data_IF_170529314761
#
_entry.id   IF_170529314761
#
_cell.length_a   1.000
_cell.length_b   1.000
_cell.length_c   1.000
_cell.angle_alpha   90.00
_cell.angle_beta   90.00
_cell.angle_gamma   90.00
#
_symmetry.space_group_name_H-M   'P 1'
#
loop_
_entity.id
_entity.type
_entity.pdbx_description
1 polymer ?
#
# COMPACT_ATOMS: atom_id res chain seq x y z
N UNK A 1 -17.50 -0.97 21.71
CA UNK A 1 -16.56 -1.17 20.03
C UNK A 1 -16.68 -0.39 18.32
N UNK A 2 -15.96 0.46 18.27
CA UNK A 2 -16.08 1.34 17.31
C UNK A 2 -16.01 0.23 16.01
N UNK A 3 -17.44 0.03 15.10
CA UNK A 3 -17.78 -1.09 14.05
C UNK A 3 -16.65 0.73 12.86
N UNK A 4 -15.70 -0.16 12.90
CA UNK A 4 -14.53 0.29 11.82
C UNK A 4 -15.69 -0.02 10.53
N UNK A 5 -15.62 0.54 9.59
CA UNK A 5 -15.64 -0.05 8.27
C UNK A 5 -15.15 -0.43 7.88
N UNK A 6 -14.87 -1.66 7.03
CA UNK A 6 -13.72 -2.34 6.66
C UNK A 6 -13.98 -2.10 5.17
N UNK A 7 -12.50 -1.60 4.81
CA UNK A 7 -12.72 -1.18 3.06
C UNK A 7 -11.85 -2.46 2.03
N UNK A 8 -10.62 -2.79 2.89
CA UNK A 8 -10.55 -4.04 2.49
C UNK A 8 -10.11 -5.04 3.45
N UNK A 9 -10.98 -6.21 2.85
CA UNK A 9 -11.27 -7.81 3.43
C UNK A 9 -10.64 -8.95 2.57
N UNK A 10 -9.87 -9.09 3.44
CA UNK A 10 -9.20 -10.89 2.92
C UNK A 10 -8.93 -11.60 3.66
N UNK A 11 -9.77 -12.96 3.27
CA UNK A 11 -9.66 -13.93 4.88
C UNK A 11 -9.05 -15.52 3.68
N UNK A 12 -8.36 -15.55 4.57
CA UNK A 12 -7.51 -17.00 4.02
C UNK A 12 -6.99 -17.04 2.46
N UNK A 13 -6.63 -15.08 1.88
CA UNK A 13 -6.46 -15.39 0.84
C UNK A 13 -5.05 -16.16 0.34
N UNK A 14 -4.60 -17.08 -0.63
CA UNK A 14 -3.66 -17.91 -1.15
C UNK A 14 -3.37 -18.35 -2.93
N UNK A 15 -2.53 -17.72 -2.95
CA UNK A 15 -1.94 -17.48 -4.20
C UNK A 15 -0.53 -18.65 -4.75
N UNK A 16 -0.58 -19.19 -5.68
CA UNK A 16 0.40 -20.66 -5.88
C UNK A 16 0.56 -20.41 -7.70
N UNK A 17 2.24 -20.78 -7.85
CA UNK A 17 2.37 -21.01 -9.00
C UNK A 17 3.23 -22.00 -8.87
N UNK A 18 3.24 -23.07 -10.13
CA UNK A 18 4.05 -24.20 -10.71
C UNK A 18 5.23 -24.44 -10.12
N UNK A 19 6.14 -23.14 -9.53
CA UNK A 19 7.34 -23.25 -9.51
C UNK A 19 7.20 -23.06 -7.55
N UNK A 20 6.22 -22.74 -6.74
CA UNK A 20 5.91 -22.58 -5.25
C UNK A 20 4.85 -21.81 -5.06
N UNK A 21 4.93 -21.51 -3.52
CA UNK A 21 4.24 -20.78 -3.38
C UNK A 21 4.22 -18.87 -3.51
N UNK A 22 3.47 -18.35 -4.06
CA UNK A 22 3.30 -17.02 -4.02
C UNK A 22 3.16 -16.00 -2.59
N UNK A 23 1.96 -16.10 -1.80
CA UNK A 23 1.15 -16.35 -1.00
C UNK A 23 0.47 -17.16 -0.21
N UNK A 24 0.37 -17.39 0.98
CA UNK A 24 -0.70 -18.44 1.65
C UNK A 24 -1.21 -17.76 3.26
N UNK A 25 -2.19 -17.89 2.99
CA UNK A 25 -3.00 -17.77 4.60
C UNK A 25 -3.56 -15.88 4.98
N UNK A 26 -3.15 -15.37 3.93
CA UNK A 26 -3.26 -13.58 4.15
C UNK A 26 -4.49 -13.71 4.53
N UNK A 27 -4.70 -12.90 5.58
CA UNK A 27 -5.79 -12.55 6.37
C UNK A 27 -5.14 -10.68 6.49
N UNK A 28 -6.34 -10.05 5.83
CA UNK A 28 -6.06 -8.61 6.11
C UNK A 28 -7.29 -7.97 5.70
N UNK A 29 -7.38 -7.23 7.23
CA UNK A 29 -9.14 -6.24 7.10
C UNK A 29 -8.26 -4.72 7.58
N UNK A 30 -8.46 -3.93 6.25
CA UNK A 30 -7.95 -2.58 6.17
C UNK A 30 -9.53 -1.96 6.42
N UNK A 31 -9.38 -0.74 7.69
CA UNK A 31 -10.61 0.15 7.72
C UNK A 31 -10.48 1.57 6.83
N UNK A 32 -11.69 1.81 7.09
CA UNK A 32 -11.67 2.99 6.59
C UNK A 32 -10.73 4.25 6.82
N UNK A 33 -10.10 5.35 5.97
CA UNK A 33 -9.28 6.46 6.60
C UNK A 33 -7.73 6.03 6.65
N UNK A 34 -7.48 4.26 6.49
CA UNK A 34 -6.56 3.73 6.93
C UNK A 34 -5.20 4.42 6.07
N UNK A 35 -4.25 4.50 6.00
CA UNK A 35 -2.79 4.44 4.70
C UNK A 35 -2.15 3.39 5.75
N UNK A 36 -1.75 2.58 4.92
CA UNK A 36 -1.36 1.24 5.48
C UNK A 36 -0.31 0.67 4.15
N UNK A 37 1.05 0.96 4.91
CA UNK A 37 2.26 0.55 4.40
C UNK A 37 2.37 -0.98 3.90
N UNK A 38 2.43 -1.25 2.88
CA UNK A 38 2.64 -2.82 2.26
C UNK A 38 4.08 -3.26 2.67
N UNK A 39 4.94 -3.46 3.41
CA UNK A 39 6.81 -4.11 3.21
C UNK A 39 6.82 -4.92 3.46
N UNK A 40 8.41 -5.25 2.46
CA UNK A 40 8.69 -6.26 2.50
C UNK A 40 9.83 -6.59 1.26
N UNK A 41 10.46 -7.36 1.37
CA UNK A 41 11.72 -7.64 0.13
C UNK A 41 11.25 -8.56 -1.56
N UNK A 42 11.70 -7.62 -2.53
CA UNK A 42 11.46 -8.10 -3.88
C UNK A 42 11.46 -9.33 -3.37
N UNK A 43 9.95 -9.90 -4.50
CA UNK A 43 9.67 -11.17 -4.15
C UNK A 43 8.81 -11.78 -3.45
N UNK A 44 8.73 -11.26 -2.13
CA UNK A 44 7.83 -11.30 -1.21
C UNK A 44 6.16 -11.51 -0.76
N UNK A 45 5.57 -11.28 -2.61
CA UNK A 45 4.49 -11.67 -3.26
C UNK A 45 3.74 -10.08 -3.23
N UNK A 46 3.75 -9.28 -2.97
CA UNK A 46 3.46 -8.18 -2.37
C UNK A 46 2.31 -7.48 -3.95
N UNK A 47 2.90 -7.19 -4.92
CA UNK A 47 2.36 -6.99 -6.23
C UNK A 47 1.13 -8.14 -6.29
N UNK A 48 1.66 -8.95 -6.48
CA UNK A 48 0.41 -10.67 -6.55
C UNK A 48 -0.48 -10.34 -5.37
N UNK A 49 -0.08 -10.11 -4.46
CA UNK A 49 -1.34 -9.45 -3.26
C UNK A 49 -1.89 -8.91 -3.54
N UNK A 50 -2.16 -7.21 -4.09
CA UNK A 50 -2.46 -5.90 -4.55
C UNK A 50 -3.22 -6.41 -5.93
N UNK A 51 -2.60 -7.31 -6.75
CA UNK A 51 -3.32 -7.12 -7.96
C UNK A 51 -4.90 -8.42 -7.59
N UNK A 52 -4.35 -9.31 -6.38
CA UNK A 52 -5.52 -10.32 -6.35
C UNK A 52 -6.76 -9.24 -5.53
N UNK A 53 -6.37 -8.53 -4.71
CA UNK A 53 -7.18 -7.65 -4.21
C UNK A 53 -8.00 -6.80 -4.91
N UNK A 54 -7.09 -6.33 -5.98
CA UNK A 54 -8.45 -5.44 -7.40
C UNK A 54 -8.94 -6.55 -7.99
N UNK A 55 -8.64 -7.43 -8.24
CA UNK A 55 -9.40 -8.67 -8.85
C UNK A 55 -8.47 -8.64 -10.27
N UNK A 56 -7.52 -8.45 -10.42
CA UNK A 56 -6.89 -8.68 -11.65
C UNK A 56 -6.05 -10.10 -11.91
N UNK A 57 -5.85 -10.68 -10.14
CA UNK A 57 -5.82 -12.20 -10.29
C UNK A 57 -6.13 -12.93 -9.45
N UNK A 58 -7.29 -13.88 -9.72
CA UNK A 58 -7.53 -14.78 -9.64
C UNK A 58 -6.82 -15.95 -8.42
N UNK A 59 -7.38 -15.80 -6.82
CA UNK A 59 -6.60 -16.55 -5.82
C UNK A 59 -6.82 -18.21 -5.85
N UNK A 60 -6.26 -19.11 -5.80
CA UNK A 60 -5.95 -20.68 -5.50
C UNK A 60 -7.30 -20.47 -4.29
N UNK A 61 -7.21 -19.86 -3.00
CA UNK A 61 -8.19 -20.03 -1.84
C UNK A 61 -8.46 -19.04 -1.45
N UNK A 62 -9.15 -18.85 -0.68
CA UNK A 62 -9.97 -17.43 -0.22
C UNK A 62 -10.94 -17.25 -0.81
N UNK A 63 -10.70 -15.31 -0.07
CA UNK A 63 -11.38 -14.16 -0.89
C UNK A 63 -10.87 -12.67 -0.44
N UNK A 64 -11.17 -11.79 -1.63
CA UNK A 64 -11.05 -10.41 -0.89
C UNK A 64 -12.17 -9.70 -1.36
N UNK A 65 -12.53 -8.86 -0.43
CA UNK A 65 -13.61 -7.86 -1.18
C UNK A 65 -12.85 -6.63 -0.83
N UNK A 66 -14.12 -5.46 -1.31
CA UNK A 66 -13.83 -4.13 -1.76
C UNK A 66 -14.86 -3.25 -1.26
N UNK A 67 -15.32 -2.84 -0.20
CA UNK A 67 -16.50 -1.74 0.28
C UNK A 67 -17.72 -3.38 0.17
N UNK A 68 -16.87 -4.31 0.90
CA UNK A 68 -18.14 -5.73 0.89
C UNK A 68 -18.32 -6.06 -0.34
N UNK A 69 -17.80 -5.37 -2.00
CA UNK A 69 -18.15 -6.62 -3.05
C UNK A 69 -16.63 -7.60 -3.20
N UNK A 70 -17.10 -8.33 -3.69
CA UNK A 70 -15.79 -9.02 -4.19
C UNK A 70 -15.47 -8.88 -5.60
N UNK A 71 -13.89 -9.21 -4.69
CA UNK A 71 -13.11 -8.56 -6.05
C UNK A 71 -12.81 -8.83 -7.40
N UNK A 72 -13.48 -9.80 -7.52
CA UNK A 72 -13.74 -11.11 -8.78
C UNK A 72 -15.09 -10.25 -9.22
N UNK A 73 -15.92 -9.70 -8.73
CA UNK A 73 -16.88 -9.35 -9.22
C UNK A 73 -17.14 -7.48 -8.92
N UNK A 74 -16.23 -6.96 -8.74
CA UNK A 74 -16.39 -5.19 -8.35
C UNK A 74 -17.75 -4.79 -9.34
N UNK A 75 -18.68 -3.85 -8.58
CA UNK A 75 -19.66 -3.24 -9.44
C UNK A 75 -18.98 -2.22 -9.68
N UNK A 76 -19.71 -1.30 -10.89
CA UNK A 76 -18.80 -0.22 -11.63
C UNK A 76 -18.87 0.92 -10.02
N UNK A 77 -19.84 1.03 -9.39
CA UNK A 77 -20.07 1.99 -8.05
C UNK A 77 -18.18 1.70 -6.97
N UNK A 78 -18.29 0.40 -7.06
CA UNK A 78 -16.47 0.40 -6.29
C UNK A 78 -15.42 0.75 -7.40
N UNK A 79 -16.08 0.60 -8.50
CA UNK A 79 -14.83 0.75 -9.69
C UNK A 79 -14.67 2.27 -9.71
N UNK A 80 -15.67 2.93 -9.70
CA UNK A 80 -15.89 4.53 -9.51
C UNK A 80 -14.95 4.98 -8.39
N UNK A 81 -14.72 4.36 -6.95
CA UNK A 81 -14.23 4.67 -5.85
C UNK A 81 -12.63 4.02 -5.64
N UNK A 82 -12.32 3.10 -6.43
CA UNK A 82 -10.83 2.56 -6.79
C UNK A 82 -10.32 3.29 -7.43
N UNK A 83 -8.98 3.58 -7.22
CA UNK A 83 -7.83 4.11 -7.81
C UNK A 83 -6.58 3.00 -8.11
N UNK A 84 -6.07 2.65 -9.20
CA UNK A 84 -4.98 1.42 -8.79
C UNK A 84 -3.79 1.95 -9.65
N UNK A 85 -2.84 1.70 -9.12
CA UNK A 85 -1.42 2.15 -10.03
C UNK A 85 -0.29 1.03 -9.74
N UNK A 86 -0.36 0.45 -10.76
CA UNK A 86 1.08 -1.01 -11.19
C UNK A 86 2.12 -0.76 -11.42
N UNK A 87 3.05 -1.45 -10.74
CA UNK A 87 4.07 -1.07 -10.61
C UNK A 87 4.90 -0.88 -12.01
N UNK A 88 4.82 -1.14 -13.10
CA UNK A 88 5.01 -1.05 -14.59
C UNK A 88 3.70 -0.24 -14.81
N UNK A 89 3.80 1.01 -15.59
CA UNK A 89 2.22 1.72 -16.00
C UNK A 89 2.27 1.16 -17.25
N UNK A 90 1.05 0.77 -17.60
CA UNK A 90 0.23 -0.13 -18.07
C UNK A 90 -0.57 1.11 -19.15
N UNK A 91 -0.11 1.80 -20.67
CA UNK A 91 -0.14 2.90 -20.94
C UNK A 91 -0.19 2.67 -22.52
N UNK A 92 -1.33 3.54 -23.11
CA UNK A 92 -1.42 3.39 -24.52
C UNK A 92 -0.06 4.31 -25.20
N UNK A 93 1.00 3.77 -25.58
CA UNK A 93 2.00 4.44 -26.30
C UNK A 93 1.78 5.09 -27.30
N UNK A 94 1.07 5.04 -28.19
CA UNK A 94 0.74 5.59 -29.56
C UNK A 94 -0.16 6.52 -29.53
N UNK A 95 -0.77 7.07 -28.42
CA UNK A 95 -1.35 8.01 -27.92
C UNK A 95 -0.51 9.44 -27.59
N UNK A 96 -1.15 10.48 -27.25
CA UNK A 96 -0.55 12.16 -26.78
C UNK A 96 -0.91 11.87 -25.37
N UNK A 97 -0.31 12.48 -24.15
CA UNK A 97 -0.64 12.19 -23.02
C UNK A 97 -1.95 12.61 -22.31
N UNK A 98 -2.67 13.98 -23.34
CA UNK A 98 -3.66 14.43 -23.73
C UNK A 98 -4.87 13.47 -23.96
N UNK A 99 -4.74 12.86 -25.37
CA UNK A 99 -5.53 12.18 -26.14
C UNK A 99 -6.05 10.38 -24.77
N UNK A 100 -4.33 10.02 -24.09
CA UNK A 100 -4.08 9.06 -23.21
C UNK A 100 -5.28 9.42 -21.90
N UNK A 101 -5.39 10.41 -21.08
CA UNK A 101 -6.04 11.00 -20.48
C UNK A 101 -7.42 11.37 -20.61
N UNK A 102 -8.07 11.71 -21.63
CA UNK A 102 -9.22 12.14 -22.29
C UNK A 102 -9.70 10.70 -22.62
N UNK A 103 -9.21 9.69 -23.29
CA UNK A 103 -10.16 8.58 -23.73
C UNK A 103 -10.20 7.53 -22.55
N UNK A 104 -9.29 7.62 -21.38
CA UNK A 104 -9.78 6.37 -19.99
C UNK A 104 -10.74 7.47 -19.44
N UNK A 105 -10.47 8.61 -19.52
CA UNK A 105 -11.48 9.20 -18.60
C UNK A 105 -13.12 9.77 -18.73
N UNK A 106 -13.14 9.31 -20.22
CA UNK A 106 -14.66 8.71 -20.77
C UNK A 106 -14.98 7.44 -20.43
N UNK A 107 -14.68 6.74 -19.45
CA UNK A 107 -14.98 5.38 -18.98
C UNK A 107 -15.43 6.45 -17.63
N UNK A 108 -15.20 7.04 -16.94
CA UNK A 108 -15.42 7.17 -15.69
C UNK A 108 -16.64 8.71 -15.62
N UNK A 109 -17.66 8.29 -14.76
CA UNK A 109 -19.04 8.96 -14.40
C UNK A 109 -18.68 10.52 -14.19
N UNK A 110 -17.86 10.09 -13.09
CA UNK A 110 -17.25 11.30 -12.46
C UNK A 110 -15.82 12.33 -12.64
N UNK A 111 -15.81 11.88 -13.96
CA UNK A 111 -14.20 12.21 -14.24
C UNK A 111 -14.01 14.06 -14.18
N UNK A 112 -13.33 14.58 -13.79
CA UNK A 112 -12.98 16.16 -13.76
C UNK A 112 -12.05 16.74 -14.79
N UNK A 113 -12.03 16.98 -15.75
CA UNK A 113 -11.27 17.40 -16.91
C UNK A 113 -10.55 18.47 -16.21
N UNK A 114 -10.92 19.56 -15.79
CA UNK A 114 -10.07 20.64 -14.88
C UNK A 114 -9.78 19.59 -13.65
N UNK A 115 -9.30 19.62 -13.21
CA UNK A 115 -8.90 18.31 -11.82
C UNK A 115 -7.89 17.96 -12.59
N UNK A 116 -8.11 17.10 -13.63
CA UNK A 116 -7.26 16.49 -14.49
C UNK A 116 -5.68 17.00 -15.12
N UNK A 117 -6.18 18.00 -15.78
CA UNK A 117 -5.23 19.28 -16.39
C UNK A 117 -4.48 19.65 -15.13
N UNK A 118 -5.28 19.93 -14.11
CA UNK A 118 -4.24 20.30 -12.91
C UNK A 118 -3.60 19.68 -12.60
N UNK A 119 -3.87 18.55 -12.20
CA UNK A 119 -3.21 17.16 -11.56
C UNK A 119 -1.74 16.99 -12.65
N UNK A 120 -1.97 16.73 -13.81
CA UNK A 120 -1.10 16.72 -14.69
C UNK A 120 -0.19 18.09 -15.35
N UNK A 121 -0.39 19.47 -14.95
CA UNK A 121 0.60 20.44 -14.60
C UNK A 121 1.07 20.20 -13.41
N UNK A 122 0.73 19.76 -12.31
CA UNK A 122 1.31 19.76 -10.76
C UNK A 122 2.50 18.67 -10.86
N UNK A 123 2.15 17.50 -11.57
CA UNK A 123 3.19 17.01 -12.17
C UNK A 123 3.95 16.48 -13.16
N UNK A 124 4.31 18.22 -13.79
CA UNK A 124 5.01 18.21 -15.09
C UNK A 124 5.19 17.37 -15.82
N UNK A 125 3.41 16.98 -16.29
CA UNK A 125 3.52 15.93 -17.42
C UNK A 125 3.24 17.14 -19.13
N UNK A 126 3.79 16.76 -19.72
CA UNK A 126 4.00 16.95 -21.67
C UNK A 126 2.98 16.49 -22.08
N UNK A 127 1.67 17.27 -21.73
CA UNK A 127 0.64 16.93 -22.47
C UNK A 127 0.46 16.65 -23.92
N UNK A 128 1.47 17.70 -24.98
CA UNK A 128 1.25 16.97 -26.42
C UNK A 128 2.17 15.81 -26.86
N UNK A 129 3.17 15.50 -25.74
CA UNK A 129 4.12 14.38 -26.01
C UNK A 129 3.52 12.94 -26.30
N UNK A 130 3.76 12.49 -27.02
CA UNK A 130 3.57 10.81 -27.20
C UNK A 130 4.20 9.99 -25.77
N UNK A 131 3.14 9.12 -25.38
CA UNK A 131 3.30 8.42 -24.22
C UNK A 131 4.20 7.44 -24.09
N UNK A 132 5.09 6.79 -25.08
CA UNK A 132 5.77 5.72 -25.86
C UNK A 132 6.84 6.65 -25.67
N UNK A 133 7.02 8.27 -25.96
CA UNK A 133 8.82 8.91 -25.18
C UNK A 133 8.84 9.05 -23.98
N UNK A 134 7.80 9.13 -23.59
CA UNK A 134 7.87 9.12 -21.71
C UNK A 134 9.35 8.68 -21.28
N UNK A 135 9.71 9.58 -20.27
CA UNK A 135 10.66 8.23 -19.40
C UNK A 135 9.50 7.56 -18.57
N UNK A 136 10.33 6.10 -18.20
CA UNK A 136 9.15 5.57 -16.90
C UNK A 136 8.51 5.88 -16.08
N UNK A 137 9.70 7.41 -15.49
CA UNK A 137 9.06 8.15 -14.29
C UNK A 137 8.19 8.93 -14.54
N UNK A 138 7.71 9.58 -16.32
CA UNK A 138 6.43 10.27 -16.53
C UNK A 138 5.71 9.35 -16.71
N UNK A 139 5.60 8.28 -17.20
CA UNK A 139 4.49 6.75 -17.50
C UNK A 139 4.01 6.87 -16.29
N UNK A 140 4.78 7.06 -14.76
CA UNK A 140 4.43 6.63 -13.58
C UNK A 140 3.45 7.23 -13.56
N UNK A 141 3.83 8.95 -13.70
CA UNK A 141 3.16 10.29 -13.21
C UNK A 141 1.94 10.16 -13.72
N UNK A 142 1.81 9.70 -15.06
CA UNK A 142 0.80 9.36 -15.92
C UNK A 142 -0.48 8.37 -15.44
N UNK A 143 -0.02 7.20 -15.00
CA UNK A 143 -0.54 6.51 -13.90
C UNK A 143 -1.33 7.53 -13.12
N UNK A 144 -0.80 7.60 -12.31
CA UNK A 144 -1.13 8.60 -11.14
C UNK A 144 -2.07 9.18 -11.39
N UNK A 145 -1.80 9.81 -12.10
CA UNK A 145 -2.89 11.34 -12.60
C UNK A 145 -4.17 10.80 -12.77
N UNK A 146 -4.54 9.61 -13.77
CA UNK A 146 -5.17 8.68 -14.17
C UNK A 146 -6.54 8.27 -12.80
N UNK A 147 -5.31 7.41 -11.97
CA UNK A 147 -5.76 7.15 -10.50
C UNK A 147 -6.00 7.90 -9.83
N UNK A 148 -6.20 9.11 -9.61
CA UNK A 148 -6.71 10.58 -8.61
C UNK A 148 -7.66 11.05 -9.22
N UNK A 149 -7.68 11.31 -10.85
CA UNK A 149 -8.45 12.10 -11.14
C UNK A 149 -10.16 11.99 -10.61
N UNK A 150 -10.62 11.04 -10.63
CA UNK A 150 -11.98 10.15 -10.29
C UNK A 150 -12.54 10.88 -9.14
N UNK A 151 -10.95 11.20 -8.28
CA UNK A 151 -10.72 11.30 -6.64
C UNK A 151 -11.59 10.37 -5.73
N UNK A 152 -10.94 8.50 -6.00
CA UNK A 152 -11.37 7.49 -5.38
C UNK A 152 -11.23 7.82 -3.57
N UNK A 153 -11.86 6.55 -3.13
CA UNK A 153 -12.20 6.36 -1.57
C UNK A 153 -10.97 5.80 -1.56
N UNK A 154 -10.63 4.79 -2.22
CA UNK A 154 -9.28 3.76 -2.27
C UNK A 154 -8.63 3.87 -3.28
N UNK A 155 -7.25 4.14 -2.29
CA UNK A 155 -5.84 4.13 -3.32
C UNK A 155 -5.20 2.89 -3.06
N UNK A 156 -4.79 1.72 -4.66
CA UNK A 156 -3.57 0.72 -3.80
C UNK A 156 -2.46 1.02 -4.86
N UNK A 157 -1.55 1.46 -4.40
CA UNK A 157 -0.51 1.24 -5.09
C UNK A 157 0.77 0.38 -5.04
N UNK A 158 1.31 0.06 -6.08
CA UNK A 158 2.46 -0.83 -6.33
C UNK A 158 3.53 -0.18 -6.35
N UNK A 159 4.46 -0.16 -5.15
CA UNK A 159 5.42 0.86 -5.46
C UNK A 159 5.77 2.08 -6.11
N UNK A 160 5.04 2.77 -6.08
CA UNK A 160 4.34 4.41 -7.21
C UNK A 160 5.70 4.74 -6.76
N UNK A 161 7.01 4.83 -6.27
CA UNK A 161 8.14 6.10 -6.12
C UNK A 161 9.22 5.12 -6.40
N UNK A 162 9.23 4.41 -6.94
CA UNK A 162 10.85 3.25 -7.16
C UNK A 162 11.18 4.11 -8.36
N UNK A 163 10.69 4.92 -8.99
CA UNK A 163 11.72 4.73 -10.24
C UNK A 163 11.62 6.41 -10.58
N UNK A 164 11.22 7.42 -9.14
CA UNK A 164 10.89 9.10 -9.48
C UNK A 164 12.15 9.23 -8.65
N UNK A 165 12.98 10.28 -9.09
CA UNK A 165 13.63 11.01 -8.54
C UNK A 165 13.08 11.77 -7.21
N UNK A 166 13.97 12.54 -6.26
CA UNK A 166 13.17 12.95 -5.22
C UNK A 166 12.04 13.88 -5.13
N UNK A 167 12.52 15.12 -6.35
CA UNK A 167 11.57 15.52 -6.84
C UNK A 167 9.94 15.22 -7.01
N UNK A 168 10.08 14.56 -8.23
CA UNK A 168 8.97 13.71 -8.70
C UNK A 168 8.29 13.00 -7.32
N UNK A 169 9.06 12.38 -6.25
CA UNK A 169 8.87 11.60 -5.40
C UNK A 169 7.27 12.35 -4.27
N UNK A 170 8.26 14.04 -4.25
CA UNK A 170 7.83 14.51 -2.86
C UNK A 170 6.43 15.16 -4.15
N UNK A 171 6.68 15.51 -5.22
CA UNK A 171 4.91 16.10 -5.78
C UNK A 171 3.83 15.03 -6.01
N UNK A 172 4.85 14.07 -6.07
CA UNK A 172 3.66 12.49 -5.64
C UNK A 172 2.79 12.37 -4.16
N UNK A 173 3.42 12.65 -3.30
CA UNK A 173 3.22 12.29 -2.51
C UNK A 173 2.36 13.86 -1.53
N UNK A 174 3.04 14.80 -2.10
CA UNK A 174 2.05 15.89 -1.92
C UNK A 174 0.70 15.84 -2.60
N UNK A 175 -0.07 15.16 -4.06
CA UNK A 175 -0.68 14.71 -4.88
C UNK A 175 -1.61 13.93 -3.74
N UNK A 176 -0.74 13.01 -3.28
CA UNK A 176 -1.48 12.16 -2.47
C UNK A 176 -2.32 12.61 -1.33
N UNK A 177 -1.39 13.29 -0.22
CA UNK A 177 -1.48 13.49 0.83
C UNK A 177 -2.22 15.18 0.79
N UNK A 178 -1.63 15.77 0.05
CA UNK A 178 -2.08 17.49 0.43
C UNK A 178 -3.31 18.30 0.54
N UNK A 179 -4.36 17.33 0.16
CA UNK A 179 -5.06 17.53 0.04
C UNK A 179 -6.08 17.26 1.43
N UNK A 180 -5.47 16.22 2.51
CA UNK A 180 -5.42 16.12 3.34
C UNK A 180 -5.22 17.07 4.56
N UNK A 181 -4.82 18.25 4.22
CA UNK A 181 -4.74 19.51 5.24
C UNK A 181 -5.32 20.94 5.13
N UNK A 182 -5.98 20.48 4.02
CA UNK A 182 -7.53 21.26 4.11
C UNK A 182 -8.38 21.11 4.77
N UNK A 183 -8.62 21.46 6.20
CA UNK A 183 -9.79 21.47 6.79
C UNK A 183 -11.29 21.28 6.39
N UNK A 184 -11.55 21.94 5.02
CA UNK A 184 -13.19 21.82 4.47
C UNK A 184 -13.16 20.25 3.64
N UNK A 185 -11.81 19.61 3.72
CA UNK A 185 -11.58 18.36 3.27
C UNK A 185 -11.46 16.84 3.99
N UNK A 186 -11.39 17.50 5.21
CA UNK A 186 -10.95 16.81 6.72
C UNK A 186 -12.66 15.49 6.76
N UNK A 187 -13.32 15.97 6.57
CA UNK A 187 -13.98 15.06 6.56
C UNK A 187 -14.17 13.12 5.66
N UNK A 188 -13.42 13.37 4.60
CA UNK A 188 -13.65 12.30 3.94
C UNK A 188 -11.85 11.92 4.09
N UNK A 189 -11.51 10.72 4.33
CA UNK A 189 -10.19 9.93 4.70
C UNK A 189 -10.26 9.53 3.79
N UNK A 190 -9.19 9.38 2.97
CA UNK A 190 -9.04 8.49 1.32
C UNK A 190 -8.18 7.25 2.47
N UNK A 191 -8.66 5.70 2.00
CA UNK A 191 -7.87 4.68 2.10
C UNK A 191 -6.70 4.37 1.21
N UNK A 192 -5.34 4.41 1.54
CA UNK A 192 -4.68 4.10 0.83
C UNK A 192 -3.79 3.05 1.28
N UNK A 193 -3.89 2.09 0.72
CA UNK A 193 -2.33 0.87 0.30
C UNK A 193 -1.69 1.13 -0.13
N UNK A 194 -0.38 1.18 0.20
CA UNK A 194 0.67 0.97 -1.08
C UNK A 194 1.94 0.04 -0.59
N UNK A 195 2.18 -0.41 -2.01
CA UNK A 195 3.61 -1.25 -1.30
C UNK A 195 4.95 -0.43 -1.51
N UNK A 196 5.99 -0.42 -0.63
CA UNK A 196 7.38 0.21 -1.07
C UNK A 196 8.41 -0.69 -0.08
N UNK A 197 9.76 -0.71 -1.06
CA UNK A 197 10.74 -1.47 0.10
C UNK A 197 11.68 -0.07 0.70
N UNK A 198 10.98 1.26 0.37
CA UNK A 198 11.71 2.11 0.90
C UNK A 198 10.57 2.73 1.98
N UNK A 199 11.46 2.32 3.04
CA UNK A 199 11.07 2.97 4.45
C UNK A 199 10.51 4.25 5.03
N UNK A 200 11.39 5.39 4.64
CA UNK A 200 11.63 6.55 5.40
C UNK A 200 10.57 7.33 4.78
N UNK A 201 9.93 6.98 3.46
CA UNK A 201 9.64 7.57 2.69
C UNK A 201 7.67 7.27 3.04
N UNK A 202 7.47 5.96 3.98
CA UNK A 202 6.09 5.85 4.64
C UNK A 202 6.17 6.09 6.30
N UNK A 203 7.33 6.02 6.93
CA UNK A 203 6.94 6.25 8.55
C UNK A 203 6.25 7.25 9.00
N UNK A 204 6.34 8.57 7.69
CA UNK A 204 5.47 9.95 8.51
C UNK A 204 4.43 9.78 7.68
N UNK A 205 3.15 9.21 6.83
CA UNK A 205 2.47 9.13 6.21
C UNK A 205 1.38 7.44 6.53
N UNK A 206 2.37 6.50 7.21
CA UNK A 206 1.21 4.83 7.36
C UNK A 206 1.38 5.35 8.51
N UNK A 207 -0.28 5.03 9.12
CA UNK A 207 -1.58 4.45 10.19
C UNK A 207 -0.88 3.02 10.47
N UNK A 208 -0.71 2.53 9.46
CA UNK A 208 -0.14 0.77 9.86
C UNK A 208 0.40 0.24 8.79
N UNK A 209 1.18 -0.86 9.21
CA UNK A 209 2.33 -1.42 8.83
C UNK A 209 2.03 -3.06 8.75
N UNK A 210 1.64 -3.33 7.18
CA UNK A 210 1.50 -5.00 6.97
C UNK A 210 3.19 -4.98 6.52
N UNK A 211 3.32 -6.10 7.35
CA UNK A 211 4.78 -6.79 6.98
C UNK A 211 5.03 -8.18 6.37
N UNK A 212 4.87 -8.39 4.69
CA UNK A 212 5.75 -9.57 4.20
C UNK A 212 6.75 -9.77 3.73
N UNK A 213 6.48 -11.13 4.09
CA UNK A 213 7.98 -12.43 4.04
C UNK A 213 7.55 -13.71 3.35
N UNK A 214 8.92 -13.86 2.66
CA UNK A 214 8.33 -15.60 1.94
C UNK A 214 6.99 -15.95 1.92
N UNK A 215 5.72 -14.49 0.75
CA UNK A 215 4.66 -15.11 0.78
C UNK A 215 3.39 -14.90 2.29
N UNK A 216 4.07 -14.64 3.32
CA UNK A 216 3.09 -14.72 4.37
C UNK A 216 3.20 -13.32 5.29
N UNK A 217 1.62 -13.01 5.58
CA UNK A 217 1.48 -11.82 6.36
C UNK A 217 2.53 -11.98 8.02
N UNK A 218 3.50 -11.42 8.62
CA UNK A 218 4.11 -11.48 9.23
C UNK A 218 3.82 -11.04 10.63
N UNK A 219 3.09 -9.27 10.33
CA UNK A 219 2.72 -8.47 10.95
C UNK A 219 2.01 -7.54 10.14
N UNK A 220 0.12 -7.25 10.68
CA UNK A 220 -0.71 -6.02 10.75
C UNK A 220 -1.03 -5.25 11.67
N UNK A 221 -0.28 -4.43 11.99
CA UNK A 221 -0.76 -3.36 13.50
C UNK A 221 -0.80 -2.10 13.04
N UNK A 222 -1.06 -1.21 13.66
CA UNK A 222 -0.99 0.34 13.53
C UNK A 222 0.46 0.56 14.12
N UNK A 223 0.76 1.73 13.39
CA UNK A 223 2.44 2.23 13.90
C UNK A 223 2.59 3.00 14.70
N UNK A 224 1.31 3.52 15.77
CA UNK A 224 1.36 3.95 16.75
C UNK A 224 1.96 2.29 17.77
N UNK A 225 0.60 1.42 17.54
CA UNK A 225 0.81 0.64 18.63
C UNK A 225 1.90 -0.07 18.66
N UNK A 226 2.64 -0.21 17.31
CA UNK A 226 4.23 -1.06 17.39
C UNK A 226 5.04 -0.15 17.74
N UNK A 227 5.01 0.83 17.56
CA UNK A 227 6.26 2.25 18.32
C UNK A 227 5.89 1.73 19.88
N UNK A 228 4.49 1.43 20.33
CA UNK A 228 4.07 1.48 22.04
C UNK A 228 4.49 0.23 22.81
N UNK A 229 4.41 -0.76 21.64
CA UNK A 229 4.24 -1.98 22.39
C UNK A 229 5.62 -2.94 21.52
N UNK A 230 5.74 -2.88 20.59
CA UNK A 230 7.10 -3.72 20.10
C UNK A 230 8.61 -3.29 20.48
N UNK A 231 8.80 -4.28 20.90
CA UNK A 231 10.38 -4.13 21.20
C UNK A 231 11.19 -5.67 20.90
N UNK A 232 12.38 -4.82 20.50
CA UNK A 232 13.36 -5.69 20.59
C UNK A 232 14.13 -6.23 21.12
N UNK A 233 14.47 -7.45 21.88
CA UNK A 233 14.99 -8.11 22.64
C UNK A 233 16.04 -9.24 22.55
N UNK A 234 17.22 -9.30 23.49
CA UNK A 234 17.85 -10.16 23.00
C UNK A 234 17.72 -11.72 23.58
N UNK A 235 17.60 -13.10 22.31
CA UNK A 235 17.43 -13.82 22.91
C UNK A 235 17.56 -14.74 24.49
N UNK A 236 18.54 -14.00 24.63
CA UNK A 236 18.92 -14.96 26.08
C UNK A 236 18.08 -14.31 27.26
N UNK A 237 16.76 -13.29 26.92
CA UNK A 237 15.83 -13.07 28.22
C UNK A 237 14.97 -14.09 27.97
N UNK A 238 14.61 -14.86 28.87
CA UNK A 238 13.06 -15.51 29.36
C UNK A 238 12.36 -14.74 29.13
N UNK A 239 11.47 -14.98 27.75
CA UNK A 239 10.26 -14.32 27.75
C UNK A 239 8.97 -15.79 27.22
N UNK A 240 7.68 -15.26 27.81
CA UNK A 240 6.95 -16.03 27.21
C UNK A 240 6.61 -16.46 25.43
N UNK A 241 6.78 -17.26 25.05
CA UNK A 241 6.73 -17.46 24.09
C UNK A 241 5.36 -16.61 23.54
N UNK A 242 3.92 -17.18 23.99
CA UNK A 242 2.94 -16.22 23.38
C UNK A 242 3.30 -14.16 22.51
N UNK A 243 4.18 -13.46 23.46
CA UNK A 243 4.53 -12.49 23.75
C UNK A 243 5.59 -12.62 21.94
N UNK A 244 6.73 -13.64 21.63
CA UNK A 244 6.99 -13.39 21.23
C UNK A 244 6.26 -13.31 19.01
N UNK A 245 6.26 -12.31 18.40
CA UNK A 245 6.00 -11.68 17.17
C UNK A 245 7.12 -12.45 16.09
N UNK A 246 8.20 -12.15 16.50
CA UNK A 246 8.88 -12.84 15.63
C UNK A 246 10.48 -13.01 15.94
N UNK A 247 10.83 -14.41 15.85
CA UNK A 247 12.36 -14.65 16.14
C UNK A 247 13.57 -14.34 15.11
N UNK A 248 14.38 -13.70 15.14
CA UNK A 248 15.24 -13.50 14.38
C UNK A 248 16.68 -14.47 15.18
N UNK A 249 16.89 -15.56 14.04
CA UNK A 249 18.21 -16.44 14.57
C UNK A 249 19.47 -15.71 14.46
N UNK A 250 19.41 -15.20 13.42
CA UNK A 250 20.59 -14.92 12.66
C UNK A 250 21.27 -13.57 14.09
N UNK A 251 20.18 -12.74 14.33
CA UNK A 251 21.13 -11.85 15.37
C UNK A 251 20.70 -12.44 16.26
N UNK A 252 20.16 -13.38 16.84
CA UNK A 252 19.78 -13.79 18.15
C UNK A 252 18.69 -12.82 19.30
N UNK A 253 17.88 -12.64 18.60
CA UNK A 253 16.80 -11.25 19.09
C UNK A 253 15.80 -11.56 18.50
N UNK A 254 14.47 -11.25 19.45
CA UNK A 254 13.35 -11.26 19.20
C UNK A 254 12.59 -10.21 19.29
N UNK A 255 11.55 -10.13 18.21
CA UNK A 255 10.31 -8.92 18.34
C UNK A 255 9.43 -9.61 18.88
N UNK A 256 8.87 -8.42 20.12
CA UNK A 256 7.94 -8.91 21.30
C UNK A 256 6.78 -8.14 20.97
N UNK A 257 5.26 -8.32 21.65
CA UNK A 257 4.90 -7.62 21.96
C UNK A 257 4.50 -7.88 23.10
N UNK A 258 4.41 -6.07 23.88
CA UNK A 258 4.45 -6.15 25.40
C UNK A 258 3.12 -5.66 25.99
N UNK A 259 2.06 -5.66 24.59
CA UNK A 259 0.45 -5.01 25.09
C UNK A 259 -0.14 -6.01 26.49
N UNK A 260 0.70 -7.04 26.83
CA UNK A 260 -0.24 -7.54 28.26
C UNK A 260 0.70 -7.71 29.05
N UNK A 261 2.76 -7.09 29.02
CA UNK A 261 3.51 -7.58 29.51
C UNK A 261 4.43 -6.26 29.78
N UNK A 262 3.81 -5.36 30.49
CA UNK A 262 4.20 -3.45 30.68
C UNK A 262 5.60 -4.08 31.25
N UNK A 263 6.25 -5.33 31.65
CA UNK A 263 7.33 -4.85 32.84
C UNK A 263 8.68 -5.01 31.60
N UNK A 264 8.36 -5.50 30.36
CA UNK A 264 9.29 -6.12 29.28
C UNK A 264 9.76 -5.06 28.48
N UNK A 265 9.09 -3.74 28.71
CA UNK A 265 8.63 -2.48 27.51
C UNK A 265 10.38 -1.71 28.36
N UNK A 266 10.54 -1.98 29.63
CA UNK A 266 11.77 -1.01 29.89
C UNK A 266 13.00 -2.27 29.67
N UNK A 267 12.89 -3.07 29.10
CA UNK A 267 14.33 -3.97 29.21
C UNK A 267 14.06 -3.98 27.31
N UNK A 268 13.50 -3.48 26.42
CA UNK A 268 13.56 -4.01 24.72
C UNK A 268 14.04 -2.46 24.59
N UNK A 269 14.52 -2.49 23.01
CA UNK A 269 14.24 -0.85 22.29
C UNK A 269 13.13 -1.03 21.66
N UNK A 270 13.07 0.52 21.62
CA UNK A 270 11.84 0.51 20.55
C UNK A 270 12.44 0.64 19.54
N UNK A 271 11.24 -0.36 18.49
CA UNK A 271 11.68 -0.09 16.87
C UNK A 271 11.43 0.85 16.26
N UNK A 272 12.06 1.37 15.24
CA UNK A 272 11.99 1.98 14.15
C UNK A 272 11.44 1.21 13.32
N UNK A 273 11.11 1.60 11.95
CA UNK A 273 10.17 1.09 10.91
C UNK A 273 11.56 0.44 10.05
N UNK A 274 12.81 1.26 9.87
CA UNK A 274 14.39 0.50 9.91
C UNK A 274 14.51 -0.96 10.40
N UNK A 275 14.43 -0.54 11.68
CA UNK A 275 14.70 -1.56 12.67
C UNK A 275 13.95 -2.96 12.29
N UNK A 276 12.29 -2.72 12.60
CA UNK A 276 11.49 -3.52 12.06
C UNK A 276 11.77 -4.47 10.80
N UNK A 277 12.16 -3.68 9.91
CA UNK A 277 12.36 -4.71 8.35
C UNK A 277 13.70 -5.17 8.77
N UNK A 278 14.72 -4.35 9.17
CA UNK A 278 16.14 -5.06 9.30
C UNK A 278 15.68 -6.43 9.96
N UNK A 279 15.18 -6.60 10.79
CA UNK A 279 14.92 -8.04 11.99
C UNK A 279 13.67 -8.99 11.24
N UNK A 280 12.52 -8.20 10.50
CA UNK A 280 11.89 -9.26 10.23
C UNK A 280 12.80 -10.25 8.57
N UNK A 281 13.66 -9.45 8.06
CA UNK A 281 14.09 -9.82 6.88
C UNK A 281 15.21 -10.71 7.08
N UNK A 282 15.80 -11.01 8.53
CA UNK A 282 16.78 -11.42 8.52
C UNK A 282 16.41 -12.64 9.02
#
# INVERSE_FOLDING_TARGET
MNDQHIVIDAKDLSLFHPRGVIFAGINLAIPAGAVVGLVGRNGAGKSSLLQTLVGLREPDRGSASLFGCSSLALSDDVRERLGYVAQTADVFEWMSVYEHLHEIGRAYSNWDEDRCLRLAAQMNLPLTAQVGKLSGGDQQKLSFVLALVHDPDLLILDEPVAHLDAISRRELMLAMFGDLRNEQQAERQRTVLLSSHLLSDLERVVSHVAFMRDGHLQVFDSWDAMQEFYRLVPADVSIDPSMIVHKNEINSTYIVDTRHYPTIIQRGKALTLDALFLELNT
#
